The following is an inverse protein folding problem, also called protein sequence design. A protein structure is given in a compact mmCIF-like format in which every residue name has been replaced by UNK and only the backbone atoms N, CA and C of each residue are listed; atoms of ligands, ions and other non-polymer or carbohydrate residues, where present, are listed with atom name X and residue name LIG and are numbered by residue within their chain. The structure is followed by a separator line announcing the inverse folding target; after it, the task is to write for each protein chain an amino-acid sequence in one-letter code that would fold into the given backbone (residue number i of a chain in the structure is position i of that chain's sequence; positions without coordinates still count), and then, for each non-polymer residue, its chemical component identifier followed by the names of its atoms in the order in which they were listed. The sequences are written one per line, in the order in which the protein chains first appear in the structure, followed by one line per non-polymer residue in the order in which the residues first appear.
data_IF_894637511204
#
_entry.id   IF_894637511204
#
_cell.length_a   1.000
_cell.length_b   1.000
_cell.length_c   1.000
_cell.angle_alpha   90.00
_cell.angle_beta   90.00
_cell.angle_gamma   90.00
#
_symmetry.space_group_name_H-M   'P 1'
#
loop_
_entity.id
_entity.type
_entity.pdbx_description
1 polymer ?
#
# COMPACT_ATOMS: atom_id res chain seq x y z
N UNK A 1 16.21 -9.64 4.21
CA UNK A 1 14.64 -9.62 4.04
C UNK A 1 13.40 -10.46 4.12
N UNK A 2 12.68 -10.32 4.74
CA UNK A 2 11.73 -11.98 4.01
C UNK A 2 11.51 -11.99 2.78
N UNK A 3 11.27 -12.87 2.52
CA UNK A 3 9.98 -13.09 0.99
C UNK A 3 8.94 -12.84 1.02
N UNK A 4 8.17 -12.43 0.22
CA UNK A 4 6.41 -12.08 0.36
C UNK A 4 5.55 -13.04 0.36
N UNK A 5 6.26 -14.08 -0.27
CA UNK A 5 5.74 -15.57 0.03
C UNK A 5 5.13 -16.45 1.45
N UNK A 6 6.32 -15.90 2.39
CA UNK A 6 6.44 -15.88 3.85
C UNK A 6 5.92 -15.28 4.26
N UNK A 7 5.35 -13.86 4.10
CA UNK A 7 5.03 -12.91 5.14
C UNK A 7 3.39 -13.25 5.52
N UNK A 8 3.26 -12.76 6.93
CA UNK A 8 1.68 -13.16 7.31
C UNK A 8 1.23 -11.90 7.59
N UNK A 9 0.10 -11.95 6.60
CA UNK A 9 -0.73 -10.74 6.56
C UNK A 9 -2.11 -10.33 6.73
N UNK A 10 -2.38 -9.44 7.83
CA UNK A 10 -3.81 -9.10 8.40
C UNK A 10 -4.53 -7.94 8.18
N UNK A 11 -5.94 -8.08 7.49
CA UNK A 11 -6.29 -7.00 6.92
C UNK A 11 -7.43 -7.23 7.50
N UNK A 12 -7.93 -5.65 8.55
CA UNK A 12 -9.31 -5.49 8.54
C UNK A 12 -10.07 -4.34 8.16
N UNK A 13 -11.20 -4.40 7.60
CA UNK A 13 -11.87 -4.41 6.94
C UNK A 13 -12.01 -5.11 5.68
N UNK A 14 -13.07 -5.86 5.61
CA UNK A 14 -13.41 -6.70 4.08
C UNK A 14 -14.23 -6.25 3.36
N UNK A 15 -13.90 -4.78 2.89
CA UNK A 15 -14.75 -4.13 2.06
C UNK A 15 -13.72 -3.96 0.44
N UNK A 16 -14.48 -3.16 -0.55
CA UNK A 16 -13.99 -2.96 -1.80
C UNK A 16 -12.67 -2.84 -0.93
N UNK A 17 -11.65 -1.97 -0.50
CA UNK A 17 -9.75 -1.45 -0.05
C UNK A 17 -9.79 -2.77 0.26
N UNK A 18 -10.22 -3.24 1.07
CA UNK A 18 -9.05 -4.50 1.62
C UNK A 18 -8.92 -5.58 0.71
N UNK A 19 -10.02 -5.81 0.41
CA UNK A 19 -10.41 -6.57 -0.79
C UNK A 19 -9.32 -6.66 -2.16
N UNK A 20 -9.30 -5.33 -2.71
CA UNK A 20 -8.42 -5.28 -3.58
C UNK A 20 -6.98 -5.06 -3.02
N UNK A 21 -6.98 -4.59 -2.31
CA UNK A 21 -5.29 -4.86 -1.71
C UNK A 21 -4.82 -6.23 -0.97
N UNK A 22 -5.76 -6.67 -0.63
CA UNK A 22 -5.29 -8.34 -0.49
C UNK A 22 -5.06 -9.07 -2.21
N UNK A 23 -5.98 -9.06 -2.54
CA UNK A 23 -5.56 -9.52 -3.97
C UNK A 23 -4.57 -8.86 -4.97
N UNK A 24 -4.17 -7.57 -4.51
CA UNK A 24 -2.63 -6.95 -5.25
C UNK A 24 -1.60 -7.38 -4.28
N UNK A 25 -1.81 -8.00 -2.80
CA UNK A 25 -0.73 -8.64 -2.51
C UNK A 25 -0.71 -10.15 -2.91
N UNK A 26 -1.13 -10.98 -2.95
CA UNK A 26 -1.50 -11.99 -3.85
C UNK A 26 -0.39 -11.85 -5.34
N UNK A 27 -0.66 -11.00 -5.81
CA UNK A 27 -0.21 -10.65 -7.71
C UNK A 27 1.10 -10.54 -7.21
N UNK A 28 1.87 -9.72 -5.98
CA UNK A 28 2.92 -9.88 -5.70
C UNK A 28 3.55 -11.10 -5.31
N UNK A 29 3.36 -11.86 -4.35
CA UNK A 29 3.51 -13.14 -4.20
C UNK A 29 3.42 -13.43 -2.61
N UNK A 30 2.35 -13.04 -1.82
CA UNK A 30 2.15 -13.39 -0.86
C UNK A 30 0.81 -14.19 -1.00
N UNK A 31 1.18 -15.53 -0.50
CA UNK A 31 0.27 -16.16 -0.10
C UNK A 31 -0.99 -16.10 -0.11
N UNK A 32 -2.34 -17.06 -0.47
CA UNK A 32 -3.63 -16.72 0.21
C UNK A 32 -3.89 -17.16 1.66
N UNK A 33 -2.91 -18.70 2.01
CA UNK A 33 -3.57 -18.96 3.97
C UNK A 33 -2.43 -18.18 4.29
N UNK A 34 -2.15 -17.17 4.05
CA UNK A 34 -1.24 -16.12 4.51
C UNK A 34 -1.87 -14.57 5.19
N UNK A 35 -2.90 -14.93 4.31
CA UNK A 35 -3.96 -13.56 4.39
C UNK A 35 -4.83 -14.07 5.09
N UNK A 36 -4.96 -13.38 6.20
CA UNK A 36 -6.45 -13.33 7.54
C UNK A 36 -6.78 -12.62 7.48
N UNK A 37 -8.02 -12.43 6.93
CA UNK A 37 -9.28 -10.83 6.57
C UNK A 37 -10.26 -10.91 7.73
N UNK A 38 -10.24 -9.57 8.26
CA UNK A 38 -11.35 -9.64 8.67
C UNK A 38 -12.60 -8.49 8.40
N UNK A 39 -13.91 -8.96 8.80
CA UNK A 39 -15.02 -7.52 8.94
C UNK A 39 -15.71 -7.86 9.85
N UNK A 40 -16.42 -6.55 10.34
CA UNK A 40 -17.21 -6.18 11.03
C UNK A 40 -17.63 -8.06 12.46
N UNK A 41 -18.08 -8.91 11.60
CA UNK A 41 -18.37 -10.27 12.38
C UNK A 41 -17.38 -11.17 12.63
N UNK A 42 -15.78 -10.62 12.44
CA UNK A 42 -14.32 -11.12 13.14
C UNK A 42 -13.70 -12.14 11.86
N UNK A 43 -13.06 -13.27 11.75
CA UNK A 43 -12.32 -13.18 11.20
C UNK A 43 -13.26 -14.08 10.15
N UNK A 44 -12.76 -13.84 8.34
CA UNK A 44 -13.29 -14.69 6.97
C UNK A 44 -12.84 -16.10 6.98
N UNK A 45 -13.78 -16.81 7.82
CA UNK A 45 -13.49 -18.49 7.68
C UNK A 45 -14.32 -19.30 7.26
N UNK A 46 -14.06 -20.52 6.51
CA UNK A 46 -14.60 -21.29 6.25
C UNK A 46 -16.12 -22.02 6.94
N UNK A 47 -16.03 -21.71 7.92
CA UNK A 47 -17.57 -22.11 8.99
C UNK A 47 -18.40 -21.21 8.85
N UNK A 48 -18.17 -19.96 7.96
CA UNK A 48 -18.81 -18.91 8.35
C UNK A 48 -20.04 -19.34 6.74
N UNK A 49 -21.66 -18.86 6.77
CA UNK A 49 -21.84 -18.99 5.54
C UNK A 49 -22.85 -17.91 5.22
N UNK A 50 -22.57 -16.88 6.21
CA UNK A 50 -22.89 -15.32 5.55
C UNK A 50 -22.05 -14.36 4.22
N UNK A 51 -21.06 -15.21 3.73
CA UNK A 51 -19.87 -14.97 2.95
C UNK A 51 -19.83 -14.58 2.01
N UNK A 52 -20.13 -13.40 0.96
CA UNK A 52 -20.26 -13.49 -0.50
C UNK A 52 -19.12 -13.59 -1.18
N UNK A 53 -18.89 -14.24 -1.94
CA UNK A 53 -18.02 -15.33 -2.82
C UNK A 53 -16.73 -14.21 -2.71
N UNK A 54 -16.64 -12.95 -2.99
CA UNK A 54 -15.47 -12.10 -3.38
C UNK A 54 -14.64 -12.35 -2.09
N UNK A 55 -15.57 -12.36 -0.72
CA UNK A 55 -14.94 -12.63 0.78
C UNK A 55 -14.44 -14.02 1.22
N UNK A 56 -15.42 -15.13 0.01
CA UNK A 56 -15.17 -16.26 0.59
C UNK A 56 -13.68 -16.97 0.51
N UNK A 57 -12.91 -16.24 -0.72
CA UNK A 57 -11.70 -16.62 -1.68
C UNK A 57 -10.27 -16.18 -0.33
N UNK A 58 -10.43 -15.65 0.68
CA UNK A 58 -10.10 -15.38 1.95
C UNK A 58 -10.48 -16.31 2.76
N UNK A 59 -11.32 -16.84 2.85
CA UNK A 59 -11.39 -17.96 3.96
C UNK A 59 -10.17 -18.81 4.77
N UNK A 60 -10.16 -18.58 5.79
CA UNK A 60 -9.19 -19.58 6.69
C UNK A 60 -10.03 -20.72 7.30
N UNK A 61 -9.15 -21.79 7.45
CA UNK A 61 -9.29 -22.69 7.60
C UNK A 61 -10.42 -23.42 8.90
N UNK A 62 -9.95 -22.70 9.89
CA UNK A 62 -9.97 -22.54 11.50
C UNK A 62 -10.34 -20.97 11.58
N UNK A 63 -11.74 -20.32 12.86
CA UNK A 63 -11.70 -18.77 13.29
C UNK A 63 -10.73 -18.85 14.23
N UNK A 64 -10.11 -17.96 14.35
CA UNK A 64 -9.25 -16.96 15.72
C UNK A 64 -9.40 -15.56 15.61
N UNK A 65 -9.14 -15.46 16.85
CA UNK A 65 -9.19 -13.55 17.27
C UNK A 65 -8.15 -12.79 16.48
N UNK A 66 -8.62 -11.70 16.23
CA UNK A 66 -7.66 -10.59 16.00
C UNK A 66 -6.48 -10.62 16.51
N UNK A 67 -5.96 -11.01 17.94
CA UNK A 67 -4.96 -11.12 18.14
C UNK A 67 -3.67 -12.46 18.08
N UNK A 68 -4.87 -13.35 18.02
CA UNK A 68 -4.19 -14.49 17.16
C UNK A 68 -3.85 -14.77 15.95
N UNK A 69 -4.40 -13.97 15.43
CA UNK A 69 -3.82 -13.38 13.75
C UNK A 69 -2.52 -12.53 13.83
N UNK A 70 -3.16 -11.62 15.00
CA UNK A 70 -1.82 -10.69 14.93
C UNK A 70 -0.18 -11.30 15.36
N UNK A 71 -0.56 -12.32 16.23
CA UNK A 71 0.44 -13.10 16.52
C UNK A 71 1.39 -13.58 15.58
N UNK A 72 2.75 -13.07 15.77
CA UNK A 72 4.03 -12.97 14.38
C UNK A 72 3.88 -13.03 13.07
N UNK A 73 2.22 -11.81 12.88
CA UNK A 73 2.04 -11.27 11.69
C UNK A 73 3.26 -10.06 11.46
N UNK A 74 3.51 -10.28 10.03
CA UNK A 74 4.52 -9.17 9.56
C UNK A 74 3.63 -7.57 8.73
N UNK A 75 2.55 -7.74 8.64
CA UNK A 75 1.62 -6.45 7.91
C UNK A 75 0.58 -6.76 8.84
N UNK A 76 0.16 -5.13 9.16
CA UNK A 76 -0.93 -4.86 9.20
C UNK A 76 -1.75 -3.91 8.12
N UNK A 77 -2.93 -4.20 7.73
CA UNK A 77 -3.43 -3.68 6.90
C UNK A 77 -4.77 -2.87 7.88
N UNK A 78 -4.86 -1.88 8.34
CA UNK A 78 -6.33 -1.54 8.76
C UNK A 78 -7.04 -0.57 7.22
N UNK A 79 -8.63 -0.90 7.47
CA UNK A 79 -8.97 -0.33 6.82
C UNK A 79 -10.62 -0.12 7.19
N UNK A 80 -10.84 0.12 8.47
CA UNK A 80 -11.76 -0.29 9.46
C UNK A 80 -11.87 0.90 10.01
N UNK A 81 -12.11 0.81 11.37
CA UNK A 81 -12.46 2.07 12.32
C UNK A 81 -11.16 2.30 13.39
N UNK A 82 -11.39 3.73 14.05
CA UNK A 82 -10.62 4.16 14.70
C UNK A 82 -10.36 3.22 16.21
N UNK A 83 -8.77 3.07 16.04
CA UNK A 83 -8.87 2.89 18.06
C UNK A 83 -8.79 0.78 18.03
N UNK A 84 -9.22 0.17 16.79
CA UNK A 84 -8.92 -1.20 17.07
C UNK A 84 -7.61 -1.25 17.47
N UNK A 85 -6.74 -1.48 16.92
CA UNK A 85 -5.46 -1.46 16.59
C UNK A 85 -4.58 -1.42 18.24
N UNK A 86 -4.57 -2.51 19.36
CA UNK A 86 -3.84 -1.68 20.82
C UNK A 86 -2.62 -1.79 20.53
N UNK A 87 -2.00 -1.20 21.64
CA UNK A 87 -0.15 -1.53 21.79
C UNK A 87 0.11 -2.70 22.12
N UNK A 88 -0.99 -3.31 22.84
CA UNK A 88 -0.36 -4.92 23.08
C UNK A 88 -0.62 -5.91 22.06
N UNK A 89 -1.77 -5.85 21.46
CA UNK A 89 -1.57 -6.18 19.60
C UNK A 89 -0.72 -6.19 18.74
N UNK A 90 0.28 -4.54 19.24
CA UNK A 90 1.07 -4.28 18.03
C UNK A 90 2.77 -5.36 18.48
N UNK A 91 2.49 -5.40 20.04
CA UNK A 91 3.47 -6.08 20.33
C UNK A 91 3.65 -7.59 20.49
N UNK A 92 2.32 -8.31 19.96
CA UNK A 92 2.47 -9.82 19.52
C UNK A 92 3.03 -9.93 17.73
N UNK A 93 3.10 -8.80 17.05
CA UNK A 93 3.64 -8.91 15.64
C UNK A 93 4.95 -9.20 15.54
N UNK A 94 5.49 -9.71 14.64
CA UNK A 94 6.75 -9.85 13.97
C UNK A 94 7.60 -9.15 14.17
N UNK A 95 9.20 -8.98 14.18
CA UNK A 95 10.11 -7.88 14.26
C UNK A 95 10.10 -6.79 13.15
N UNK A 96 10.37 -5.85 13.41
CA UNK A 96 10.01 -5.22 12.39
C UNK A 96 8.98 -4.84 11.16
N UNK A 97 7.27 -5.07 12.05
CA UNK A 97 5.84 -5.08 11.55
C UNK A 97 6.24 -3.61 10.66
N UNK A 98 5.12 -4.03 9.71
CA UNK A 98 5.09 -2.93 8.89
C UNK A 98 3.12 -3.03 9.05
N UNK A 99 3.21 -1.52 9.61
CA UNK A 99 1.54 -1.13 10.05
C UNK A 99 1.03 -0.39 9.25
N UNK A 100 0.15 -0.48 8.05
CA UNK A 100 -0.84 0.50 7.74
C UNK A 100 -2.15 0.97 8.28
N UNK A 101 -2.34 1.66 8.71
CA UNK A 101 -3.48 2.00 10.10
C UNK A 101 -4.18 3.59 9.06
N UNK A 102 -5.60 3.11 8.21
CA UNK A 102 -5.92 3.57 6.98
C UNK A 102 -7.16 4.38 7.16
N UNK A 103 -7.51 3.96 8.21
CA UNK A 103 -8.97 4.16 8.56
C UNK A 103 -9.34 5.63 8.97
N UNK A 104 -10.45 6.28 8.09
CA UNK A 104 -10.09 8.03 8.40
C UNK A 104 -11.62 8.20 9.19
N UNK A 105 -11.78 9.64 9.60
CA UNK A 105 -10.60 10.02 9.60
C UNK A 105 -10.17 9.72 10.70
N UNK A 106 -9.72 9.11 11.84
CA UNK A 106 -8.92 8.64 12.65
C UNK A 106 -8.58 7.01 12.70
N UNK A 107 -6.89 7.31 12.61
CA UNK A 107 -6.66 5.46 12.52
C UNK A 107 -6.84 4.47 13.24
N UNK A 108 -6.21 3.31 13.22
CA UNK A 108 -6.67 2.34 13.67
C UNK A 108 -5.66 1.97 15.10
N UNK A 109 -4.76 2.57 15.29
CA UNK A 109 -3.57 3.48 16.16
C UNK A 109 -2.81 4.35 15.74
N UNK A 110 -2.65 5.57 17.01
CA UNK A 110 -1.50 6.51 16.50
C UNK A 110 -0.39 6.06 16.11
N UNK A 111 0.21 6.76 15.67
CA UNK A 111 1.72 6.53 14.95
C UNK A 111 2.49 6.53 16.36
N UNK A 112 2.44 7.57 17.13
CA UNK A 112 3.04 7.79 18.71
C UNK A 112 2.40 6.40 19.72
N UNK A 113 1.37 5.57 19.85
CA UNK A 113 1.06 4.58 20.24
C UNK A 113 1.81 3.24 19.66
N UNK A 114 1.75 3.47 18.09
CA UNK A 114 2.37 1.84 17.42
C UNK A 114 3.93 1.95 17.75
N UNK A 115 4.79 3.44 17.81
CA UNK A 115 5.92 3.36 18.29
C UNK A 115 6.40 3.21 19.43
N UNK A 116 5.66 3.70 20.17
CA UNK A 116 5.31 3.29 21.80
C UNK A 116 5.66 2.03 21.91
N UNK A 117 4.96 0.95 21.37
CA UNK A 117 4.72 -0.41 21.36
C UNK A 117 6.15 -0.97 20.85
N UNK A 118 6.18 -0.82 19.48
CA UNK A 118 7.35 -1.19 18.85
C UNK A 118 8.28 -0.29 17.95
N UNK A 119 9.16 0.39 18.67
CA UNK A 119 10.03 1.48 18.08
C UNK A 119 10.86 0.95 16.77
N UNK A 120 11.08 -0.52 16.26
CA UNK A 120 11.06 -0.67 15.09
C UNK A 120 10.15 -0.84 14.00
N UNK A 121 8.97 -0.70 14.07
CA UNK A 121 8.10 -0.88 13.19
C UNK A 121 8.14 0.47 11.88
N UNK A 122 7.60 -0.52 10.82
CA UNK A 122 7.16 0.98 9.67
C UNK A 122 5.89 1.36 9.61
N UNK A 123 5.66 2.18 10.36
CA UNK A 123 4.13 2.88 10.33
C UNK A 123 3.65 3.39 9.12
N UNK A 124 2.56 3.44 8.73
CA UNK A 124 1.99 4.32 7.30
C UNK A 124 0.44 4.73 7.57
N UNK A 125 -0.10 5.96 7.53
CA UNK A 125 -1.45 6.19 7.65
C UNK A 125 -1.71 7.50 6.29
N UNK A 126 -2.99 7.31 6.49
CA UNK A 126 -3.59 8.58 5.60
C UNK A 126 -3.22 9.92 5.89
N UNK A 127 -2.85 10.22 7.21
CA UNK A 127 -2.34 11.40 7.87
C UNK A 127 -0.93 11.89 6.93
N UNK A 128 -1.14 13.56 7.07
CA UNK A 128 0.03 14.16 6.11
C UNK A 128 1.12 14.74 7.17
N UNK A 129 0.39 15.05 8.60
CA UNK A 129 1.57 15.13 9.47
C UNK A 129 2.32 13.70 10.38
N UNK A 130 1.99 13.10 9.73
CA UNK A 130 3.10 11.72 10.27
C UNK A 130 3.66 11.39 8.64
N UNK A 131 5.18 10.34 9.43
CA UNK A 131 5.49 9.61 8.38
C UNK A 131 5.01 8.87 7.46
N UNK A 132 5.33 8.13 6.36
CA UNK A 132 4.74 7.68 5.47
C UNK A 132 3.50 7.50 5.45
N UNK A 133 2.96 8.88 4.51
CA UNK A 133 1.70 9.20 4.28
C UNK A 133 1.42 8.07 3.07
N UNK A 134 0.01 7.44 3.64
CA UNK A 134 -0.53 6.73 2.58
C UNK A 134 -1.63 7.34 1.25
N UNK A 135 -1.75 8.06 0.44
CA UNK A 135 -2.51 9.40 -0.54
C UNK A 135 -2.79 8.48 -1.45
N UNK A 136 -3.84 8.75 -2.21
CA UNK A 136 -4.03 8.09 -3.18
C UNK A 136 -3.47 9.33 -4.33
N UNK A 137 -3.10 10.41 -3.95
CA UNK A 137 -2.66 11.31 -4.87
C UNK A 137 -1.01 10.29 -5.52
N UNK A 138 -0.69 9.93 -4.69
CA UNK A 138 1.02 9.68 -4.98
C UNK A 138 0.91 8.74 -6.20
N UNK A 139 -0.64 8.19 -6.92
CA UNK A 139 -0.05 7.25 -7.83
C UNK A 139 -1.62 7.59 -8.56
N UNK A 140 -2.48 8.04 -8.17
CA UNK A 140 -3.72 8.07 -9.49
C UNK A 140 -3.84 9.30 -10.39
N UNK A 141 -2.57 10.23 -10.21
CA UNK A 141 -3.28 11.07 -11.31
C UNK A 141 -2.20 10.40 -12.51
N UNK A 142 -1.03 9.75 -12.17
CA UNK A 142 0.13 9.64 -12.56
C UNK A 142 -0.29 7.93 -13.52
N UNK A 143 -0.94 7.36 -13.22
CA UNK A 143 -1.39 5.87 -13.75
C UNK A 143 -2.04 6.05 -14.80
N UNK A 144 -3.26 7.03 -14.83
CA UNK A 144 -4.31 7.90 -15.63
C UNK A 144 -3.43 8.52 -16.59
N UNK A 145 -3.00 9.36 -16.29
CA UNK A 145 -1.44 10.15 -17.08
C UNK A 145 -1.24 9.50 -18.47
N UNK A 146 -0.43 8.25 -17.59
CA UNK A 146 0.17 7.19 -18.21
C UNK A 146 -0.57 6.09 -19.06
N UNK A 147 -2.10 6.10 -18.88
CA UNK A 147 -2.81 5.20 -19.55
C UNK A 147 -3.13 5.82 -20.48
N UNK A 148 -3.43 7.32 -20.53
CA UNK A 148 -4.04 7.76 -21.37
C UNK A 148 -2.96 8.13 -22.34
N UNK A 149 -1.79 8.57 -22.09
CA UNK A 149 -0.79 9.04 -22.97
C UNK A 149 -0.69 7.52 -24.16
N UNK A 150 -0.52 6.25 -23.84
CA UNK A 150 -0.27 5.54 -24.99
C UNK A 150 -1.88 4.28 -25.12
N UNK A 151 -2.95 5.54 -24.62
CA UNK A 151 -3.99 5.16 -24.99
C UNK A 151 -4.34 3.73 -24.83
N UNK A 152 -4.45 3.00 -23.32
CA UNK A 152 -4.12 2.38 -23.15
C UNK A 152 -5.74 1.71 -22.86
N UNK A 153 -6.50 0.06 -23.48
CA UNK A 153 -7.78 -0.21 -23.57
C UNK A 153 -8.28 -0.47 -21.54
N UNK A 154 -7.36 -0.31 -21.45
CA UNK A 154 -7.29 -1.55 -19.81
C UNK A 154 -6.54 -0.55 -18.52
N UNK A 155 -6.50 -0.22 -17.72
CA UNK A 155 -5.78 -0.12 -16.62
C UNK A 155 -5.36 -1.62 -15.68
N UNK A 156 -4.49 -2.75 -16.33
CA UNK A 156 -3.86 -3.92 -15.88
C UNK A 156 -2.86 -4.30 -14.38
N UNK A 157 -2.95 -5.20 -14.28
CA UNK A 157 -2.32 -5.71 -13.18
C UNK A 157 -1.24 -5.55 -12.86
N UNK A 158 -0.16 -5.33 -14.35
CA UNK A 158 1.15 -5.20 -14.90
C UNK A 158 1.39 -3.49 -14.89
N UNK A 159 0.51 -2.83 -14.99
CA UNK A 159 0.65 -1.20 -14.67
C UNK A 159 0.74 -1.27 -13.49
N UNK A 160 -0.62 -1.64 -12.57
CA UNK A 160 -0.72 -1.48 -11.09
C UNK A 160 0.60 -1.71 -10.58
N UNK A 161 1.47 -2.90 -10.56
CA UNK A 161 2.53 -3.19 -10.01
C UNK A 161 3.99 -2.36 -10.62
N UNK A 162 3.72 -1.97 -12.03
CA UNK A 162 4.93 -1.13 -12.14
C UNK A 162 4.84 0.20 -11.64
N UNK A 163 3.64 1.11 -11.48
CA UNK A 163 3.66 2.24 -10.51
C UNK A 163 3.48 1.81 -9.10
N UNK A 164 3.58 0.92 -8.75
CA UNK A 164 4.09 0.60 -6.83
C UNK A 164 5.46 0.58 -6.91
N UNK A 165 6.04 -0.59 -8.02
CA UNK A 165 7.62 -0.32 -7.77
C UNK A 165 7.85 1.03 -8.12
N UNK A 166 8.22 1.56 -9.14
CA UNK A 166 8.17 3.21 -9.50
C UNK A 166 8.19 3.93 -8.11
N UNK A 167 7.26 3.91 -7.34
CA UNK A 167 7.18 4.67 -6.08
C UNK A 167 8.22 4.05 -5.13
N UNK A 168 8.21 3.08 -5.12
CA UNK A 168 9.27 1.88 -3.84
C UNK A 168 10.48 2.52 -4.36
N UNK A 169 11.31 2.50 -5.66
CA UNK A 169 12.49 2.69 -6.00
C UNK A 169 12.77 4.05 -5.64
N UNK A 170 11.69 4.87 -6.19
CA UNK A 170 12.18 6.63 -5.89
C UNK A 170 12.09 6.98 -4.88
N UNK A 171 11.60 6.05 -3.85
CA UNK A 171 11.54 6.09 -2.08
C UNK A 171 13.25 6.24 -2.07
N UNK A 172 13.65 5.29 -2.47
CA UNK A 172 15.57 5.08 -2.35
C UNK A 172 16.59 5.84 -2.72
N UNK A 173 16.02 7.37 -3.83
CA UNK A 173 16.44 7.81 -3.99
C UNK A 173 16.99 9.07 -2.98
N UNK A 174 17.81 9.77 -3.13
CA UNK A 174 18.17 11.43 -2.33
C UNK A 174 16.85 11.97 -2.75
N UNK A 175 16.34 12.65 -1.79
CA UNK A 175 15.04 13.82 -1.50
C UNK A 175 15.57 14.99 -2.29
N UNK A 176 15.28 15.76 -3.26
CA UNK A 176 15.85 16.73 -3.47
C UNK A 176 15.48 17.65 -2.39
N UNK A 177 15.94 18.88 -2.14
CA UNK A 177 16.34 20.27 -1.01
C UNK A 177 14.67 20.83 -1.22
N UNK A 178 14.28 21.08 -2.29
CA UNK A 178 13.05 21.34 -2.47
C UNK A 178 11.63 20.73 -1.84
N UNK A 179 11.71 19.63 -2.16
CA UNK A 179 10.57 18.68 -1.03
C UNK A 179 11.08 18.29 0.17
N UNK A 180 12.11 18.39 1.18
CA UNK A 180 12.83 18.69 1.98
C UNK A 180 12.14 19.82 2.69
N UNK A 181 12.16 21.38 2.28
CA UNK A 181 11.97 22.12 2.82
C UNK A 181 10.09 22.76 3.17
N UNK A 182 9.70 21.86 1.75
CA UNK A 182 8.34 21.67 2.00
C UNK A 182 7.28 20.74 3.02
N UNK A 183 8.27 20.10 3.58
CA UNK A 183 7.86 18.94 4.40
C UNK A 183 8.54 19.53 5.91
N UNK A 184 9.19 20.90 6.25
CA UNK A 184 9.69 21.26 7.40
C UNK A 184 11.40 21.68 7.96
N UNK A 185 11.81 21.05 6.49
CA UNK A 185 13.65 21.18 6.17
C UNK A 185 14.50 20.19 7.26
N UNK A 186 13.26 19.50 7.61
CA UNK A 186 14.19 17.75 8.70
C UNK A 186 14.85 17.04 7.22
N UNK A 187 15.86 16.28 7.00
CA UNK A 187 16.01 15.65 5.98
C UNK A 187 15.30 14.17 6.28
N UNK A 188 15.25 13.71 4.90
CA UNK A 188 14.32 12.97 4.56
C UNK A 188 15.23 11.91 3.53
N UNK A 189 15.13 10.56 4.21
CA UNK A 189 16.15 9.65 3.25
C UNK A 189 15.34 8.24 3.48
N UNK A 190 15.75 7.11 2.88
CA UNK A 190 14.80 5.84 2.57
C UNK A 190 15.23 5.36 4.51
N UNK A 191 14.63 4.56 4.52
CA UNK A 191 14.40 4.00 5.90
C UNK A 191 13.01 3.80 6.45
N UNK A 192 12.90 3.45 7.88
CA UNK A 192 11.40 3.02 8.69
C UNK A 192 10.26 4.38 8.56
N UNK A 193 10.88 5.40 8.49
CA UNK A 193 10.05 6.74 8.19
C UNK A 193 9.87 7.56 6.93
N UNK A 194 10.49 6.52 6.15
CA UNK A 194 10.68 7.19 4.40
C UNK A 194 10.08 5.58 3.23
N UNK A 195 8.98 5.20 3.73
CA UNK A 195 9.33 3.96 2.31
C UNK A 195 8.65 4.06 1.45
N UNK A 196 7.71 5.15 1.41
CA UNK A 196 7.31 5.98 0.37
C UNK A 196 7.35 7.19 -0.11
N UNK A 197 7.83 7.85 -1.02
CA UNK A 197 7.63 9.14 -1.61
C UNK A 197 6.60 10.30 -1.17
N UNK A 198 7.23 11.62 -0.79
CA UNK A 198 6.11 12.43 -0.29
C UNK A 198 5.48 12.65 -1.52
N UNK A 199 3.53 12.94 -1.12
CA UNK A 199 3.18 13.02 -2.06
C UNK A 199 2.88 14.28 -3.19
N UNK A 200 3.18 15.10 -3.21
CA UNK A 200 3.59 16.69 -3.98
C UNK A 200 5.36 16.15 -4.42
N UNK A 201 5.79 15.46 -4.25
CA UNK A 201 7.40 15.13 -4.71
C UNK A 201 6.81 15.25 -6.33
N UNK A 202 7.30 16.46 -6.91
CA UNK A 202 7.26 16.23 -8.63
C UNK A 202 8.00 15.56 -9.29
N UNK A 203 8.82 14.57 -8.78
CA UNK A 203 10.00 13.75 -9.29
C UNK A 203 8.22 12.33 -10.01
N UNK A 204 7.83 12.11 -8.94
CA UNK A 204 6.59 10.95 -9.12
C UNK A 204 6.05 10.69 -10.34
N UNK A 205 5.88 12.14 -11.32
CA UNK A 205 5.44 11.89 -12.78
C UNK A 205 6.30 11.57 -13.23
N UNK A 206 7.55 12.00 -13.26
CA UNK A 206 8.96 11.27 -13.94
C UNK A 206 9.32 9.86 -14.11
N UNK A 207 9.18 9.23 -12.87
CA UNK A 207 9.04 8.10 -13.02
C UNK A 207 7.44 6.78 -12.88
N UNK A 208 6.85 7.02 -12.39
CA UNK A 208 5.33 6.66 -12.40
C UNK A 208 5.12 6.63 -13.76
N UNK A 209 4.67 7.38 -14.90
CA UNK A 209 4.13 7.51 -15.67
C UNK A 209 4.83 6.87 -17.07
N UNK A 210 6.61 6.87 -17.20
CA UNK A 210 6.72 6.21 -17.81
C UNK A 210 7.18 4.42 -17.60
N UNK A 211 7.17 4.37 -16.33
CA UNK A 211 7.22 2.82 -15.73
C UNK A 211 5.38 2.43 -16.52
N UNK A 212 4.54 2.68 -15.85
CA UNK A 212 3.41 2.65 -16.09
C UNK A 212 3.09 1.99 -17.83
N UNK A 213 3.55 3.30 -18.43
CA UNK A 213 3.35 3.20 -19.97
C UNK A 213 4.06 2.21 -20.78
N UNK A 214 5.19 2.05 -20.59
CA UNK A 214 5.90 0.77 -20.62
C UNK A 214 5.51 -0.66 -20.27
N UNK A 215 4.56 -0.87 -18.87
CA UNK A 215 3.97 -1.96 -18.53
C UNK A 215 2.66 -2.20 -19.35
N UNK A 216 2.22 -1.23 -19.60
CA UNK A 216 0.94 -0.98 -21.13
C UNK A 216 1.18 -1.74 -22.76
N UNK A 217 2.55 -1.02 -22.68
CA UNK A 217 3.28 -1.20 -24.12
C UNK A 217 3.32 -3.17 -23.94
N UNK A 218 4.28 -3.10 -23.37
CA UNK A 218 4.63 -4.67 -22.73
C UNK A 218 3.42 -6.05 -22.51
N UNK A 219 2.40 -5.53 -22.01
CA UNK A 219 1.11 -6.43 -21.62
C UNK A 219 0.31 -6.11 -22.87
N UNK A 220 0.93 -5.52 -24.15
CA UNK A 220 -0.07 -5.79 -25.07
C UNK A 220 -1.61 -4.55 -25.37
N UNK A 221 -1.79 -3.58 -24.14
CA UNK A 221 -2.65 -3.01 -24.17
C UNK A 221 -2.45 -1.72 -24.51
N UNK A 222 -1.43 -1.25 -24.49
CA UNK A 222 -1.29 -0.03 -25.44
C UNK A 222 -1.88 -0.05 -26.77
N UNK A 223 -2.64 1.22 -27.65
CA UNK A 223 -2.77 1.29 -28.68
C UNK A 223 -1.60 2.50 -29.28
N UNK A 224 -0.80 2.91 -28.45
CA UNK A 224 0.01 4.23 -29.38
C UNK A 224 1.41 3.26 -28.46
N UNK A 225 2.28 3.30 -29.54
CA UNK A 225 3.65 2.18 -28.89
C UNK A 225 4.92 3.66 -28.77
N UNK A 226 4.53 5.00 -28.96
CA UNK A 226 5.62 6.47 -29.03
C UNK A 226 5.64 7.02 -27.35
N UNK A 227 7.06 7.06 -26.92
CA UNK A 227 7.08 7.12 -25.95
C UNK A 227 7.30 8.63 -25.68
N UNK A 228 7.78 9.35 -26.70
CA UNK A 228 8.02 10.55 -27.16
C UNK A 228 7.71 11.69 -26.03
N UNK A 229 5.78 11.64 -26.02
CA UNK A 229 5.43 12.55 -24.92
C UNK A 229 5.48 12.14 -23.84
N UNK A 230 5.97 11.15 -23.48
CA UNK A 230 6.10 11.25 -22.20
C UNK A 230 7.06 11.73 -21.16
N UNK A 231 8.14 12.21 -21.55
CA UNK A 231 9.20 12.81 -20.58
C UNK A 231 9.09 14.29 -21.01
N UNK A 232 8.14 15.18 -21.64
CA UNK A 232 7.93 16.83 -21.94
C UNK A 232 6.82 17.28 -21.13
N UNK A 233 6.74 17.92 -19.79
CA UNK A 233 5.90 19.04 -19.15
C UNK A 233 5.18 19.34 -20.32
N UNK A 234 4.01 19.41 -19.99
CA UNK A 234 3.27 19.89 -20.79
C UNK A 234 3.52 21.68 -20.71
N UNK A 235 3.82 22.32 -21.93
CA UNK A 235 3.67 24.11 -21.23
C UNK A 235 2.46 24.40 -21.08
N UNK A 236 2.03 25.09 -20.28
CA UNK A 236 0.82 26.05 -20.48
C UNK A 236 0.47 26.76 -21.55
N UNK A 237 -0.11 26.83 -22.64
CA UNK A 237 -0.89 27.33 -23.29
C UNK A 237 -1.32 28.77 -23.28
#
# INVERSE_FOLDING_TARGET
GRKLEDMKVVVVGAGAAGISCAKFYMTLGVRREHIYMFDSKGLIHTGRIDLHATKAQFSQSEDCSLEEALTGADVFLGLSTKGLLTQDMVKLMAPSPIIFACANPDPEITYQDAKKARPDCIMGSGRSDWPNQVNNVSCFPFIFRAALDVRASVINEQMKIAAARSLADLAKEPVPQEVIDLYGGAPLSFGIDYVIPKPIDPRIIEWECPAVAQAAMISGVAQSLSLIHISEPTRPR
#
